data_IF_050849358899
#
_entry.id   IF_050849358899
#
_cell.length_a   1.000
_cell.length_b   1.000
_cell.length_c   1.000
_cell.angle_alpha   90.00
_cell.angle_beta   90.00
_cell.angle_gamma   90.00
#
_symmetry.space_group_name_H-M   'P 1'
#
loop_
_entity.id
_entity.type
_entity.pdbx_description
1 polymer ?
#
# COMPACT_ATOMS: atom_id res chain seq x y z
N UNK A 1 -6.61 -21.47 27.14
CA UNK A 1 -6.91 -20.60 26.02
C UNK A 1 -5.79 -19.54 25.24
N UNK A 2 -5.95 -20.00 24.10
CA UNK A 2 -4.86 -19.65 22.80
C UNK A 2 -4.37 -18.16 23.13
N UNK A 3 -3.49 -17.79 23.81
CA UNK A 3 -3.23 -16.46 23.60
C UNK A 3 -3.02 -16.24 22.42
N UNK A 4 -3.59 -15.58 21.32
CA UNK A 4 -3.00 -15.27 20.23
C UNK A 4 -2.30 -13.77 20.38
N UNK A 5 -0.81 -13.79 20.59
CA UNK A 5 -0.43 -12.66 20.25
C UNK A 5 -0.21 -11.91 18.83
N UNK A 6 -0.85 -11.02 18.37
CA UNK A 6 -1.39 -10.07 17.44
C UNK A 6 -0.11 -9.42 17.64
N UNK A 7 0.98 -9.83 16.86
CA UNK A 7 2.43 -8.66 16.53
C UNK A 7 2.17 -8.10 15.89
N UNK A 8 1.35 -7.04 16.46
CA UNK A 8 1.85 -5.46 15.52
C UNK A 8 3.22 -5.13 15.02
N UNK A 9 3.98 -5.46 13.75
CA UNK A 9 5.09 -5.07 13.36
C UNK A 9 4.69 -3.48 13.05
N UNK A 10 5.38 -2.62 13.63
CA UNK A 10 5.94 -1.22 13.78
C UNK A 10 5.64 -0.95 12.52
N UNK A 11 6.61 -1.42 11.77
CA UNK A 11 6.82 -0.95 10.60
C UNK A 11 6.29 -1.40 9.23
N UNK A 12 4.84 -1.77 9.49
CA UNK A 12 3.94 -2.23 8.12
C UNK A 12 3.81 -1.11 7.78
N UNK A 13 4.38 -0.23 6.69
CA UNK A 13 3.51 0.89 5.91
C UNK A 13 1.88 0.39 5.62
N UNK A 14 1.49 1.92 6.30
CA UNK A 14 -0.23 1.36 6.11
C UNK A 14 -0.78 1.14 4.79
N UNK A 15 -0.29 1.70 3.94
CA UNK A 15 -0.33 1.80 2.35
C UNK A 15 1.53 1.66 1.75
N UNK A 16 1.15 0.32 0.68
CA UNK A 16 2.06 -0.13 -0.28
C UNK A 16 1.88 0.22 -1.64
N UNK A 17 3.05 0.58 -2.39
CA UNK A 17 2.67 0.87 -3.51
C UNK A 17 3.30 -0.11 -4.32
N UNK A 18 2.66 -1.01 -5.29
CA UNK A 18 3.37 -2.04 -6.14
C UNK A 18 2.54 -1.73 -7.45
N UNK A 19 3.51 -2.59 -8.72
CA UNK A 19 3.43 -2.67 -9.69
C UNK A 19 2.20 -4.04 -10.02
N UNK A 20 1.02 -3.70 -11.42
CA UNK A 20 0.40 -4.87 -11.34
C UNK A 20 0.09 -4.75 -12.82
N UNK A 21 0.53 -5.45 -13.96
CA UNK A 21 0.69 -5.78 -15.14
C UNK A 21 1.69 -4.06 -15.58
N UNK A 22 1.15 -3.33 -16.41
CA UNK A 22 1.75 -2.13 -16.94
C UNK A 22 1.55 -0.74 -15.91
N UNK A 23 0.73 -0.76 -14.79
CA UNK A 23 0.25 -0.02 -14.49
C UNK A 23 0.76 -0.09 -12.30
N UNK A 24 0.57 1.16 -12.07
CA UNK A 24 0.85 1.25 -10.17
C UNK A 24 -0.08 0.89 -9.49
N UNK A 25 -0.08 0.48 -8.76
CA UNK A 25 -1.14 0.48 -7.81
C UNK A 25 -1.02 0.48 -6.25
N UNK A 26 -1.76 0.65 -5.52
CA UNK A 26 -1.60 1.07 -4.09
C UNK A 26 -2.46 -0.16 -3.22
N UNK A 27 -2.19 -0.85 -1.94
CA UNK A 27 -2.93 -1.18 -1.17
C UNK A 27 -2.88 -0.83 -0.39
N UNK A 28 -3.68 -0.48 0.96
CA UNK A 28 -4.25 0.57 1.85
C UNK A 28 -5.37 -0.20 2.56
N UNK A 29 -4.96 -0.41 4.21
CA UNK A 29 -5.71 -0.69 5.16
C UNK A 29 -6.20 0.40 6.06
N UNK A 30 -7.73 0.41 5.66
CA UNK A 30 -9.25 1.28 6.51
C UNK A 30 -9.80 0.43 6.80
N UNK A 31 -10.35 0.92 8.35
CA UNK A 31 -11.08 0.25 9.22
C UNK A 31 -10.79 -1.46 9.23
N UNK A 32 -9.50 -2.03 9.72
CA UNK A 32 -9.04 -3.55 9.33
C UNK A 32 -9.34 -4.16 7.95
N UNK A 33 -9.57 -3.25 7.43
CA UNK A 33 -9.78 -4.02 6.04
C UNK A 33 -9.02 -3.67 4.77
N UNK A 34 -8.84 -4.46 3.71
CA UNK A 34 -7.67 -4.07 2.85
C UNK A 34 -8.34 -3.71 1.34
N UNK A 35 -7.56 -2.50 1.29
CA UNK A 35 -8.13 -2.40 -0.52
C UNK A 35 -7.42 -1.82 -1.03
N UNK A 36 -7.27 -2.80 -2.44
CA UNK A 36 -6.69 -2.28 -3.58
C UNK A 36 -7.20 -1.62 -4.99
N UNK A 37 -6.32 -0.40 -5.26
CA UNK A 37 -7.00 0.67 -5.95
C UNK A 37 -5.66 0.96 -7.20
N UNK A 38 -6.27 0.96 -8.61
CA UNK A 38 -5.22 1.39 -9.54
C UNK A 38 -5.02 2.84 -9.12
N UNK A 39 -3.66 3.29 -9.35
CA UNK A 39 -3.73 4.85 -9.88
C UNK A 39 -4.08 5.42 -10.64
N UNK A 40 -3.78 4.81 -11.68
CA UNK A 40 -4.04 5.06 -13.19
C UNK A 40 -2.82 5.47 -13.71
N UNK A 41 -1.79 5.21 -13.28
CA UNK A 41 -0.19 5.72 -13.75
C UNK A 41 -0.06 4.89 -13.56
N UNK A 42 1.25 4.48 -15.60
CA UNK A 42 2.51 3.90 -15.39
C UNK A 42 3.31 3.46 -14.70
N UNK A 43 3.75 2.17 -14.35
CA UNK A 43 5.00 1.84 -13.50
C UNK A 43 6.34 2.89 -14.06
N UNK A 44 6.85 4.14 -13.69
CA UNK A 44 7.89 4.77 -13.82
C UNK A 44 8.48 5.50 -12.30
N UNK A 45 9.62 5.57 -12.11
CA UNK A 45 10.46 6.01 -11.36
C UNK A 45 9.66 7.67 -10.86
N UNK A 46 8.75 8.53 -11.70
CA UNK A 46 8.58 9.98 -11.43
C UNK A 46 7.08 9.04 -10.86
N UNK A 47 6.68 8.62 -11.42
CA UNK A 47 4.77 8.56 -11.01
C UNK A 47 4.87 7.79 -9.40
N UNK A 48 6.09 6.88 -9.10
CA UNK A 48 6.13 5.82 -8.03
C UNK A 48 6.38 7.26 -6.96
N UNK A 49 7.35 8.11 -6.81
CA UNK A 49 7.76 9.45 -6.62
C UNK A 49 6.29 9.73 -5.93
N UNK A 50 5.17 10.20 -7.22
CA UNK A 50 4.12 11.27 -6.84
C UNK A 50 3.49 10.83 -6.08
N UNK A 51 3.49 8.83 -6.12
CA UNK A 51 2.46 8.23 -5.69
C UNK A 51 2.71 7.94 -3.81
N UNK A 52 4.08 7.75 -3.50
CA UNK A 52 4.72 7.84 -2.14
C UNK A 52 4.74 8.97 -1.65
N UNK A 53 4.49 10.14 -2.07
CA UNK A 53 4.31 11.48 -1.69
C UNK A 53 2.83 12.19 -1.49
N UNK A 54 2.03 12.07 -2.14
CA UNK A 54 1.15 12.55 -2.70
C UNK A 54 -0.17 11.44 -1.89
N UNK A 55 0.26 10.09 -1.85
CA UNK A 55 -1.12 9.24 -1.60
C UNK A 55 -0.76 8.31 -0.27
N UNK A 56 0.82 8.06 -0.32
CA UNK A 56 0.88 7.67 1.09
C UNK A 56 2.08 8.47 1.66
N UNK A 57 1.21 9.30 2.57
CA UNK A 57 1.47 10.59 4.00
C UNK A 57 2.91 9.32 4.63
#
# INVERSE_FOLDING_TARGET
MSTHRISVRKDREMVQCFKRGNKLWINYTLDGKRYKKSTGLDDNAKNRKLVNFTIIP
#
